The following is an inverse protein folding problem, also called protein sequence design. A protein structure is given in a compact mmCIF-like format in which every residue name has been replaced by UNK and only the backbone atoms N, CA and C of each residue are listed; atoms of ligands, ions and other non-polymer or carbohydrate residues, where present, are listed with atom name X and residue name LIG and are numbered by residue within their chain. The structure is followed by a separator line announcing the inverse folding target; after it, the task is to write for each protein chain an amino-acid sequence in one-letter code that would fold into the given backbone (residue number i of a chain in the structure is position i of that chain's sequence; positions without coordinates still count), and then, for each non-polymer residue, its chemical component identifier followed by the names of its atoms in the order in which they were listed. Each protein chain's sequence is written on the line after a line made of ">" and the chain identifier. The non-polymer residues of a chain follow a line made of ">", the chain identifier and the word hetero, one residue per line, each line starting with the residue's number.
data_IF_345254805545
#
_entry.id   IF_345254805545
#
_cell.length_a   1.000
_cell.length_b   1.000
_cell.length_c   1.000
_cell.angle_alpha   90.00
_cell.angle_beta   90.00
_cell.angle_gamma   90.00
#
_symmetry.space_group_name_H-M   'P 1'
#
loop_
_entity.id
_entity.type
_entity.pdbx_description
1 polymer ?
#
# COMPACT_ATOMS: atom_id res chain seq x y z
N UNK A 1 1.29 5.51 1.29
CA UNK A 1 0.25 4.92 0.51
C UNK A 1 -0.55 4.67 0.92
N UNK A 2 -0.83 4.42 2.47
CA UNK A 2 -2.33 4.48 3.04
C UNK A 2 -3.45 4.92 2.75
N UNK A 3 -3.18 6.48 2.88
CA UNK A 3 -3.65 8.17 2.69
C UNK A 3 -4.49 7.54 1.33
N UNK A 4 -3.27 7.27 0.31
CA UNK A 4 -3.88 7.07 -1.45
C UNK A 4 -4.74 5.86 -1.42
N UNK A 5 -4.48 4.67 -1.06
CA UNK A 5 -5.53 3.61 -1.27
C UNK A 5 -6.47 3.96 -0.46
N UNK A 6 -6.83 4.07 0.86
CA UNK A 6 -7.68 4.86 1.83
C UNK A 6 -8.71 5.83 1.18
N UNK A 7 -8.36 6.89 0.44
CA UNK A 7 -9.12 7.55 -0.61
C UNK A 7 -9.64 7.24 -1.61
N UNK A 8 -9.00 6.61 -2.12
CA UNK A 8 -9.62 5.60 -3.04
C UNK A 8 -10.36 4.28 -2.83
N UNK A 9 -10.61 4.06 -1.97
CA UNK A 9 -11.74 2.91 -1.18
C UNK A 9 -12.92 4.17 -1.43
N UNK A 10 -12.72 4.72 -0.02
CA UNK A 10 -13.91 5.93 0.03
C UNK A 10 -14.34 6.27 -0.93
N UNK A 11 -13.82 6.53 -2.00
CA UNK A 11 -14.39 7.06 -3.32
C UNK A 11 -15.22 6.22 -3.75
N UNK A 12 -15.14 4.83 -3.95
CA UNK A 12 -15.99 3.42 -4.18
C UNK A 12 -16.65 3.14 -2.81
N UNK A 13 -16.99 3.78 -2.15
CA UNK A 13 -18.03 3.64 -0.61
C UNK A 13 -17.39 2.16 -0.01
N UNK A 14 -16.43 2.12 -0.30
CA UNK A 14 -15.77 1.19 1.03
C UNK A 14 -14.73 1.60 2.14
N UNK A 15 -15.74 1.72 3.18
CA UNK A 15 -15.18 2.23 4.50
C UNK A 15 -13.44 2.19 5.13
N UNK A 16 -12.92 3.08 4.65
CA UNK A 16 -11.28 2.91 4.96
C UNK A 16 -10.96 3.75 6.55
N UNK A 17 -12.11 4.30 7.01
CA UNK A 17 -12.16 4.82 8.38
C UNK A 17 -12.10 3.79 9.84
N UNK A 18 -11.70 4.07 10.84
CA UNK A 18 -12.16 3.40 12.15
C UNK A 18 -11.90 2.25 12.46
N UNK A 19 -10.52 1.55 11.96
CA UNK A 19 -9.80 0.66 12.07
C UNK A 19 -10.01 -0.13 11.21
N UNK A 20 -10.99 0.27 10.35
CA UNK A 20 -11.47 -1.06 8.80
C UNK A 20 -10.39 -1.25 8.09
N UNK A 21 -9.24 0.02 7.79
CA UNK A 21 -8.59 0.28 7.12
C UNK A 21 -7.09 0.35 7.30
N UNK A 22 -6.17 -0.57 7.16
CA UNK A 22 -4.30 -0.04 8.28
C UNK A 22 -3.72 -0.74 7.00
N UNK A 23 -2.53 -0.55 7.55
CA UNK A 23 -1.50 -0.89 6.88
C UNK A 23 0.14 -1.15 7.43
N UNK A 24 0.52 -2.15 6.86
CA UNK A 24 1.80 -2.05 8.11
C UNK A 24 2.98 -2.29 6.67
N UNK A 25 4.12 -1.82 7.26
CA UNK A 25 5.28 -1.61 6.25
C UNK A 25 6.55 -2.19 7.09
N UNK A 26 7.03 -2.79 6.10
CA UNK A 26 8.55 -3.78 6.64
C UNK A 26 9.64 -3.00 5.58
N UNK A 27 10.04 -2.55 5.80
CA UNK A 27 11.33 -2.14 5.41
C UNK A 27 12.85 -3.57 5.00
N UNK A 28 13.54 -3.52 4.09
CA UNK A 28 14.54 -4.62 4.26
C UNK A 28 15.98 -3.37 3.91
N UNK A 29 17.46 -3.47 4.92
CA UNK A 29 18.03 -2.73 4.79
C UNK A 29 19.37 -3.68 4.38
N UNK A 30 19.98 -3.08 3.14
CA UNK A 30 20.98 -4.15 2.61
C UNK A 30 22.37 -3.06 2.82
N UNK A 31 23.12 -3.69 2.65
CA UNK A 31 24.58 -2.77 2.60
C UNK A 31 24.89 -2.42 1.11
N UNK A 32 25.14 -1.59 1.42
CA UNK A 32 25.92 -1.25 -0.62
C UNK A 32 27.26 -0.02 -0.20
N UNK A 33 28.14 -0.90 -0.88
CA UNK A 33 29.65 -0.68 -0.50
C UNK A 33 29.92 -0.39 0.92
N UNK A 34 30.01 0.73 1.55
CA UNK A 34 30.40 0.67 2.92
C UNK A 34 29.58 1.50 4.27
N UNK A 35 28.02 1.86 3.10
CA UNK A 35 26.89 2.01 4.06
C UNK A 35 25.81 1.21 4.11
N UNK A 36 24.55 1.61 5.01
CA UNK A 36 23.56 0.44 4.88
C UNK A 36 22.33 1.81 3.90
N UNK A 37 21.78 1.01 2.99
CA UNK A 37 20.51 1.42 2.45
C UNK A 37 18.86 0.54 2.83
N UNK A 38 18.15 1.45 2.51
CA UNK A 38 16.94 1.04 2.47
C UNK A 38 16.67 0.71 0.48
N UNK A 39 17.16 -1.30 0.49
CA UNK A 39 16.47 -1.73 -0.51
C UNK A 39 15.11 -1.69 -1.26
N UNK A 40 14.65 -2.52 -0.06
CA UNK A 40 12.77 -2.71 -0.57
C UNK A 40 11.97 -2.13 0.34
N UNK A 41 10.97 -1.94 0.22
CA UNK A 41 9.45 -2.07 1.48
C UNK A 41 8.77 -3.01 0.30
N UNK A 42 7.92 -3.39 1.81
CA UNK A 42 6.86 -4.10 1.32
C UNK A 42 5.65 -3.59 1.99
N UNK A 43 4.44 -3.43 1.97
CA UNK A 43 3.60 -2.66 2.45
C UNK A 43 2.09 -3.66 2.29
N UNK A 44 1.62 -4.36 3.62
CA UNK A 44 0.11 -5.31 3.64
C UNK A 44 -0.52 -4.00 4.06
N UNK A 45 -1.55 -4.36 3.27
CA UNK A 45 -2.71 -3.51 3.33
C UNK A 45 -4.13 -5.02 4.02
N UNK A 46 -4.31 -4.18 5.05
CA UNK A 46 -5.42 -4.69 6.04
C UNK A 46 -6.74 -4.59 5.69
N UNK A 47 -7.67 -4.78 5.47
CA UNK A 47 -9.10 -4.25 5.05
C UNK A 47 -10.27 -5.23 5.44
N UNK A 48 -11.27 -4.72 6.33
CA UNK A 48 -12.67 -5.07 6.50
C UNK A 48 -13.51 -4.66 5.51
N UNK A 49 -14.00 -5.46 4.75
CA UNK A 49 -14.87 -5.21 3.28
C UNK A 49 -16.04 -6.06 3.15
N UNK A 50 -17.24 -5.59 3.34
CA UNK A 50 -17.76 -6.35 2.41
C UNK A 50 -17.77 -7.20 1.09
N UNK A 51 -17.98 -8.31 1.45
CA UNK A 51 -17.33 -9.44 -0.03
C UNK A 51 -17.91 -8.86 -1.43
N UNK A 52 -19.25 -8.31 -1.23
CA UNK A 52 -19.38 -7.82 -2.43
C UNK A 52 -18.27 -6.55 -3.21
N UNK A 53 -17.78 -6.03 -2.28
CA UNK A 53 -17.08 -4.76 -2.23
C UNK A 53 -15.85 -5.42 -2.74
N UNK A 54 -15.07 -6.35 -2.30
CA UNK A 54 -13.32 -7.22 -2.56
C UNK A 54 -13.18 -7.03 -4.28
N UNK A 55 -13.93 -7.37 -5.02
CA UNK A 55 -13.46 -6.83 -6.74
C UNK A 55 -13.07 -5.56 -6.70
N UNK A 56 -13.82 -4.17 -6.52
CA UNK A 56 -13.60 -3.08 -6.23
C UNK A 56 -12.25 -2.48 -5.63
N UNK A 57 -12.03 -3.02 -4.60
CA UNK A 57 -11.00 -3.25 -3.65
C UNK A 57 -9.45 -3.38 -4.44
N UNK A 58 -9.59 -4.63 -5.02
CA UNK A 58 -8.41 -5.31 -5.44
C UNK A 58 -8.48 -4.73 -6.92
N UNK A 59 -9.10 -4.39 -8.32
CA UNK A 59 -9.17 -2.91 -8.90
C UNK A 59 -8.23 -2.01 -8.42
N UNK A 60 -8.76 -1.27 -6.96
CA UNK A 60 -7.78 -0.73 -6.90
C UNK A 60 -6.22 -0.27 -6.34
N UNK A 61 -6.24 -1.40 -5.81
CA UNK A 61 -5.22 -2.18 -5.03
C UNK A 61 -3.77 -1.99 -6.31
N UNK A 62 -4.63 -2.41 -7.44
CA UNK A 62 -3.59 -2.47 -8.42
C UNK A 62 -3.48 -1.24 -9.23
N UNK A 63 -3.44 -0.50 -9.09
CA UNK A 63 -3.05 0.86 -9.42
C UNK A 63 -2.81 2.25 -8.46
N UNK A 64 -3.35 2.25 -7.10
CA UNK A 64 -2.96 3.21 -6.61
C UNK A 64 -2.04 3.81 -6.30
N UNK A 65 -1.12 3.11 -6.38
CA UNK A 65 0.46 2.96 -5.83
C UNK A 65 0.60 3.79 -7.00
N UNK A 66 0.78 3.91 -7.92
CA UNK A 66 1.24 4.81 -9.58
C UNK A 66 0.45 6.33 -8.88
N UNK A 67 -0.52 6.34 -8.25
CA UNK A 67 -0.90 7.61 -8.03
C UNK A 67 -0.51 8.29 -6.55
N UNK A 68 0.35 7.35 -5.82
CA UNK A 68 0.63 7.78 -4.48
C UNK A 68 2.40 8.71 -4.23
N UNK A 69 2.00 10.09 -3.78
CA UNK A 69 3.23 10.95 -4.07
C UNK A 69 4.56 10.04 -3.36
N UNK A 70 4.52 9.11 -2.27
CA UNK A 70 5.96 8.74 -1.69
C UNK A 70 6.15 7.51 -2.24
N UNK A 71 5.32 6.84 -3.51
CA UNK A 71 5.62 5.78 -3.93
C UNK A 71 6.80 5.92 -5.37
N UNK A 72 6.16 7.46 -5.96
CA UNK A 72 6.35 8.15 -6.75
C UNK A 72 7.74 8.71 -6.65
N UNK A 73 8.35 8.87 -5.40
CA UNK A 73 9.17 10.25 -4.83
C UNK A 73 10.64 8.75 -4.05
N UNK A 74 10.27 7.59 -4.23
CA UNK A 74 11.18 6.77 -4.24
C UNK A 74 11.37 5.29 -5.51
N UNK A 75 10.52 5.77 -6.33
CA UNK A 75 10.60 5.00 -7.40
C UNK A 75 12.23 4.87 -7.93
N UNK A 76 12.64 3.79 -8.75
CA UNK A 76 13.65 3.70 -8.87
C UNK A 76 15.35 3.69 -7.70
N UNK A 77 14.80 3.93 -6.66
CA UNK A 77 15.61 3.89 -5.71
C UNK A 77 15.64 3.04 -4.41
N UNK A 78 14.48 2.60 -4.33
CA UNK A 78 13.76 1.75 -3.60
C UNK A 78 12.28 0.92 -4.04
N UNK A 79 12.90 -0.56 -4.23
CA UNK A 79 11.85 -1.64 -4.65
C UNK A 79 10.68 -1.57 -3.60
N UNK A 80 9.59 -1.37 -4.11
CA UNK A 80 8.06 -1.22 -3.72
C UNK A 80 7.54 -2.22 -3.83
N UNK A 81 7.06 -2.74 -3.39
CA UNK A 81 5.58 -3.49 -3.74
C UNK A 81 4.07 -3.86 -2.26
N UNK A 82 3.45 -3.97 -2.66
CA UNK A 82 2.06 -4.00 -1.46
C UNK A 82 1.48 -5.16 -1.96
N UNK A 83 0.86 -5.83 -0.89
CA UNK A 83 -0.27 -7.29 -0.72
C UNK A 83 -1.32 -6.17 -0.43
N UNK A 84 -2.67 -6.61 -0.41
CA UNK A 84 -3.90 -6.77 -0.01
C UNK A 84 -4.68 -8.07 0.84
N UNK A 85 -4.89 -7.93 2.09
CA UNK A 85 -5.37 -8.84 3.16
C UNK A 85 -7.02 -8.64 3.53
N UNK A 86 -7.80 -9.35 2.96
CA UNK A 86 -9.24 -9.00 3.82
C UNK A 86 -9.23 -9.94 5.10
N UNK A 87 -9.88 -8.57 5.77
CA UNK A 87 -10.00 -9.48 7.02
C UNK A 87 -11.88 -10.02 7.27
#
# INVERSE_FOLDING_TARGET
>A
MTGTFGGALEAREIPAGEGKFYSEARGEVEKDGKVLVIRRIHVTYHLKADPDKREAAEKVHGFHADFCPVARTLKGCVDISTELQFE
#
